data_IF_495374415592
#
_entry.id   IF_495374415592
#
_cell.length_a   1.000
_cell.length_b   1.000
_cell.length_c   1.000
_cell.angle_alpha   90.00
_cell.angle_beta   90.00
_cell.angle_gamma   90.00
#
_symmetry.space_group_name_H-M   'P 1'
#
loop_
_entity.id
_entity.type
_entity.pdbx_description
1 polymer ?
#
# COMPACT_ATOMS: atom_id res chain seq x y z
N UNK A 1 8.24 -40.86 2.64
CA UNK A 1 9.49 -40.46 1.44
C UNK A 1 9.44 -41.19 -0.08
N UNK A 2 9.00 -40.47 -0.59
CA UNK A 2 8.18 -41.02 -2.17
C UNK A 2 9.88 -40.50 -2.80
N UNK A 3 10.59 -41.01 -3.30
CA UNK A 3 11.23 -40.89 -4.28
C UNK A 3 10.39 -40.66 -5.80
N UNK A 4 9.94 -39.43 -6.11
CA UNK A 4 10.15 -38.95 -7.42
C UNK A 4 11.45 -38.94 -8.16
N UNK A 5 11.83 -40.60 -8.60
CA UNK A 5 13.30 -40.37 -9.59
C UNK A 5 12.68 -40.72 -11.01
N UNK A 6 11.79 -39.90 -11.28
CA UNK A 6 11.73 -39.80 -13.00
C UNK A 6 11.89 -38.08 -13.74
N UNK A 7 13.02 -38.52 -13.93
CA UNK A 7 13.38 -37.28 -14.85
C UNK A 7 12.70 -36.97 -15.85
N UNK A 8 12.01 -35.63 -15.70
CA UNK A 8 10.67 -35.50 -16.93
C UNK A 8 11.72 -35.99 -18.96
N UNK A 9 11.34 -36.11 -19.39
CA UNK A 9 11.72 -36.01 -20.91
C UNK A 9 12.06 -34.75 -21.48
N UNK A 10 11.34 -33.88 -21.12
CA UNK A 10 11.74 -32.25 -21.30
C UNK A 10 13.11 -32.03 -20.81
N UNK A 11 13.19 -32.43 -19.35
CA UNK A 11 14.42 -32.07 -18.52
C UNK A 11 16.02 -32.89 -19.52
N UNK A 12 15.47 -33.69 -20.11
CA UNK A 12 16.89 -34.60 -21.11
C UNK A 12 16.82 -33.67 -22.23
N UNK A 13 15.37 -33.05 -23.11
CA UNK A 13 15.43 -32.74 -24.08
C UNK A 13 16.56 -31.03 -23.99
N UNK A 14 16.08 -30.58 -22.62
CA UNK A 14 16.58 -28.87 -22.72
C UNK A 14 18.15 -29.13 -22.01
N UNK A 15 18.76 -30.37 -21.46
CA UNK A 15 20.16 -30.20 -21.37
C UNK A 15 20.88 -30.60 -22.78
N UNK A 16 20.27 -31.10 -23.66
CA UNK A 16 20.24 -31.53 -25.28
C UNK A 16 20.60 -30.39 -26.06
N UNK A 17 19.61 -29.70 -26.36
CA UNK A 17 19.27 -28.17 -26.82
C UNK A 17 19.92 -26.93 -26.55
N UNK A 18 20.68 -27.26 -25.00
CA UNK A 18 21.61 -26.32 -24.14
C UNK A 18 22.76 -26.06 -25.38
N UNK A 19 23.23 -27.47 -26.00
CA UNK A 19 24.80 -27.38 -26.69
C UNK A 19 24.21 -26.42 -28.29
N UNK A 20 22.96 -26.89 -28.42
CA UNK A 20 22.11 -26.02 -30.14
C UNK A 20 22.10 -24.38 -30.31
N UNK A 21 21.48 -24.48 -29.13
CA UNK A 21 21.70 -23.05 -28.74
C UNK A 21 22.73 -21.99 -28.25
N UNK A 22 22.59 -21.12 -29.64
CA UNK A 22 24.19 -20.35 -29.39
C UNK A 22 24.16 -19.12 -28.91
N UNK A 23 22.88 -18.91 -28.12
CA UNK A 23 22.74 -17.51 -27.43
C UNK A 23 23.29 -18.54 -25.90
N UNK A 24 22.98 -19.60 -25.69
CA UNK A 24 23.52 -20.48 -24.16
C UNK A 24 25.15 -20.57 -24.31
N UNK A 25 25.35 -20.98 -25.79
CA UNK A 25 27.00 -21.28 -26.41
C UNK A 25 28.04 -20.48 -25.79
N UNK A 26 27.14 -18.82 -25.90
CA UNK A 26 28.64 -17.67 -25.74
C UNK A 26 28.42 -17.27 -24.15
N UNK A 27 26.66 -18.00 -23.41
CA UNK A 27 26.77 -17.83 -22.09
C UNK A 27 27.74 -18.71 -21.49
N UNK A 28 27.98 -19.61 -21.97
CA UNK A 28 29.07 -21.12 -21.46
C UNK A 28 30.28 -20.91 -21.46
N UNK A 29 31.14 -20.30 -22.70
CA UNK A 29 31.82 -19.28 -22.62
C UNK A 29 32.23 -18.19 -21.91
N UNK A 30 31.50 -17.70 -21.75
CA UNK A 30 31.76 -16.26 -20.90
C UNK A 30 31.43 -16.40 -18.82
N UNK A 31 30.62 -17.85 -18.57
CA UNK A 31 30.85 -18.48 -17.63
C UNK A 31 32.67 -19.42 -17.38
N UNK A 32 32.81 -20.09 -18.20
CA UNK A 32 34.58 -20.07 -18.33
C UNK A 32 35.20 -19.32 -18.53
N UNK A 33 35.41 -18.34 -18.84
CA UNK A 33 35.76 -17.11 -19.29
C UNK A 33 36.07 -16.45 -17.90
N UNK A 34 35.41 -16.63 -16.94
CA UNK A 34 34.99 -15.76 -15.21
C UNK A 34 34.58 -14.32 -16.04
N UNK A 35 33.62 -14.02 -16.77
CA UNK A 35 33.13 -12.68 -17.47
C UNK A 35 31.94 -12.45 -17.12
N UNK A 36 30.93 -13.85 -16.12
CA UNK A 36 29.54 -13.49 -15.78
C UNK A 36 29.73 -14.83 -14.40
N UNK A 37 29.52 -14.09 -13.25
CA UNK A 37 29.33 -14.73 -11.76
C UNK A 37 27.76 -15.47 -11.46
N UNK A 38 26.63 -15.05 -12.41
CA UNK A 38 25.19 -15.15 -12.17
C UNK A 38 25.07 -16.35 -12.89
N UNK A 39 25.42 -16.99 -13.82
CA UNK A 39 25.74 -18.44 -14.20
C UNK A 39 26.70 -19.56 -13.60
N UNK A 40 26.33 -20.80 -13.35
CA UNK A 40 27.04 -21.78 -13.25
C UNK A 40 27.01 -22.72 -14.27
N UNK A 41 28.02 -23.79 -14.59
CA UNK A 41 28.16 -24.65 -15.19
C UNK A 41 28.05 -25.73 -14.06
N UNK A 42 27.02 -26.75 -14.20
CA UNK A 42 26.51 -27.86 -13.61
C UNK A 42 28.01 -28.98 -13.72
N UNK A 43 29.11 -29.52 -12.36
CA UNK A 43 29.87 -29.78 -12.16
C UNK A 43 30.12 -31.15 -12.86
N UNK A 44 29.03 -31.61 -12.83
CA UNK A 44 28.76 -33.34 -13.41
C UNK A 44 28.11 -33.51 -14.87
N UNK A 45 27.15 -32.41 -15.05
CA UNK A 45 26.32 -32.82 -16.25
C UNK A 45 26.76 -31.31 -17.62
N UNK A 46 27.77 -30.60 -17.44
CA UNK A 46 28.01 -29.40 -18.16
C UNK A 46 27.22 -28.68 -18.47
N UNK A 47 25.84 -28.56 -17.63
CA UNK A 47 24.96 -27.82 -17.76
C UNK A 47 24.44 -26.57 -17.12
N UNK A 48 24.35 -25.76 -18.17
CA UNK A 48 24.35 -24.27 -17.62
C UNK A 48 22.97 -24.13 -16.63
N UNK A 49 23.50 -23.70 -15.73
CA UNK A 49 22.39 -22.85 -14.67
C UNK A 49 22.42 -21.57 -14.34
N UNK A 50 21.46 -20.89 -13.96
CA UNK A 50 21.44 -19.42 -13.57
C UNK A 50 20.94 -19.52 -11.79
N UNK A 51 21.77 -19.02 -11.20
CA UNK A 51 21.46 -19.31 -9.64
C UNK A 51 20.98 -20.69 -9.28
N UNK A 52 21.77 -21.57 -9.48
CA UNK A 52 21.01 -23.10 -9.38
C UNK A 52 20.06 -23.33 -9.83
N UNK A 53 19.35 -22.29 -11.01
CA UNK A 53 18.29 -23.03 -11.68
C UNK A 53 18.63 -23.65 -13.56
N UNK A 54 17.87 -24.45 -13.45
CA UNK A 54 18.46 -25.15 -15.55
C UNK A 54 18.14 -23.88 -16.37
N UNK A 55 18.71 -23.72 -17.16
CA UNK A 55 18.23 -22.81 -18.15
C UNK A 55 17.61 -23.27 -18.89
N UNK A 56 16.70 -22.78 -19.85
CA UNK A 56 15.85 -23.41 -21.18
C UNK A 56 16.25 -22.80 -22.10
N UNK A 57 16.74 -23.60 -23.24
CA UNK A 57 17.21 -22.70 -24.15
C UNK A 57 15.27 -22.37 -24.98
N UNK A 58 15.64 -21.19 -25.93
CA UNK A 58 14.96 -20.20 -26.82
C UNK A 58 14.13 -20.76 -28.51
N UNK A 59 14.21 -22.35 -28.38
CA UNK A 59 14.46 -23.25 -29.39
C UNK A 59 12.55 -24.17 -29.25
N UNK A 60 12.36 -24.19 -30.71
CA UNK A 60 11.11 -25.36 -30.42
C UNK A 60 10.30 -25.24 -29.68
N UNK A 61 9.97 -24.14 -29.48
CA UNK A 61 8.54 -23.80 -28.39
C UNK A 61 8.96 -24.64 -26.73
N UNK A 62 10.32 -24.80 -26.78
CA UNK A 62 10.74 -25.99 -25.66
C UNK A 62 10.08 -25.27 -24.17
N UNK A 63 10.00 -23.72 -23.67
CA UNK A 63 10.01 -22.71 -23.09
C UNK A 63 8.25 -22.94 -22.69
N UNK A 64 7.66 -23.17 -23.92
CA UNK A 64 5.86 -23.35 -23.44
C UNK A 64 5.81 -24.55 -23.25
N UNK A 65 6.29 -25.50 -23.80
CA UNK A 65 6.09 -27.19 -23.67
C UNK A 65 6.29 -27.47 -22.09
N UNK A 66 7.11 -26.70 -21.09
CA UNK A 66 7.46 -26.97 -20.05
C UNK A 66 6.69 -25.89 -19.36
N UNK A 67 6.14 -24.65 -19.87
CA UNK A 67 5.28 -23.96 -18.92
C UNK A 67 3.85 -25.01 -18.74
N UNK A 68 3.65 -25.84 -20.00
CA UNK A 68 2.73 -26.81 -20.26
C UNK A 68 2.23 -27.62 -18.57
N UNK A 69 3.70 -28.46 -19.21
CA UNK A 69 3.77 -29.57 -18.10
C UNK A 69 3.84 -28.81 -16.78
N UNK A 70 3.95 -28.12 -16.39
CA UNK A 70 4.35 -27.18 -15.24
C UNK A 70 2.61 -26.69 -14.90
N UNK A 71 2.09 -26.22 -15.63
CA UNK A 71 0.78 -25.91 -15.52
C UNK A 71 -0.65 -27.20 -15.30
N UNK A 72 -0.01 -28.35 -16.14
CA UNK A 72 -0.77 -29.28 -15.91
C UNK A 72 0.00 -30.15 -14.36
N UNK A 73 0.92 -30.02 -14.11
CA UNK A 73 1.17 -31.11 -13.09
C UNK A 73 0.16 -30.88 -11.78
N UNK A 74 0.04 -31.59 -10.71
CA UNK A 74 -0.88 -31.91 -9.50
C UNK A 74 -0.29 -30.40 -8.43
N UNK A 75 0.81 -29.76 -8.62
CA UNK A 75 1.40 -29.10 -8.21
C UNK A 75 1.01 -27.80 -8.23
N UNK A 76 -0.01 -27.60 -9.72
CA UNK A 76 -0.08 -26.05 -10.21
C UNK A 76 -1.24 -25.39 -9.34
N UNK A 77 -0.56 -24.54 -8.30
CA UNK A 77 -0.90 -23.70 -6.96
C UNK A 77 -1.39 -22.59 -8.22
N UNK A 78 -2.84 -22.50 -9.12
CA UNK A 78 -2.79 -21.30 -9.64
C UNK A 78 -3.48 -21.08 -7.90
N UNK A 79 -3.13 -19.61 -8.24
CA UNK A 79 -3.56 -18.45 -6.81
C UNK A 79 -5.05 -18.14 -6.99
N UNK A 80 -5.30 -19.03 -6.41
CA UNK A 80 -7.33 -19.05 -6.67
C UNK A 80 -7.20 -17.66 -6.14
N UNK A 81 -8.40 -16.86 -7.03
CA UNK A 81 -9.25 -15.57 -7.15
C UNK A 81 -9.47 -15.59 -5.61
N UNK A 82 -8.71 -15.09 -4.43
CA UNK A 82 -10.22 -14.65 -3.02
C UNK A 82 -10.58 -13.08 -3.51
N UNK A 83 -10.56 -12.18 -4.72
CA UNK A 83 -11.08 -11.42 -4.55
C UNK A 83 -12.73 -11.43 -4.82
N UNK A 84 -13.82 -11.25 -3.56
CA UNK A 84 -14.90 -11.83 -3.81
C UNK A 84 -15.39 -10.38 -4.88
N UNK A 85 -16.54 -11.14 -5.20
CA UNK A 85 -16.89 -10.11 -7.06
C UNK A 85 -17.16 -8.41 -6.47
N UNK A 86 -16.89 -7.75 -7.32
CA UNK A 86 -16.90 -5.89 -6.15
C UNK A 86 -18.43 -6.04 -6.07
N UNK A 87 -18.46 -5.90 -4.56
CA UNK A 87 -19.83 -5.37 -4.29
C UNK A 87 -20.40 -3.84 -5.05
N UNK A 88 -21.46 -3.76 -4.24
CA UNK A 88 -22.28 -2.30 -4.68
C UNK A 88 -21.61 -1.74 -3.64
N UNK A 89 -20.63 -0.41 -4.49
CA UNK A 89 -20.13 0.41 -3.03
C UNK A 89 -21.26 1.11 -2.60
N UNK A 90 -21.07 1.60 -1.45
CA UNK A 90 -22.39 1.88 -0.63
C UNK A 90 -21.70 3.45 -0.91
N UNK A 91 -23.02 4.41 -1.68
CA UNK A 91 -23.33 5.92 -1.54
C UNK A 91 -23.00 6.54 -0.31
N UNK A 92 -22.16 7.35 0.14
CA UNK A 92 -22.31 7.53 1.26
C UNK A 92 -22.97 9.00 0.95
N UNK A 93 -23.82 9.68 1.64
CA UNK A 93 -24.14 11.04 1.44
C UNK A 93 -23.61 11.99 1.85
N UNK A 94 -24.01 12.85 0.13
CA UNK A 94 -22.92 14.21 0.05
C UNK A 94 -23.43 15.26 1.64
N UNK A 95 -22.66 15.75 1.99
CA UNK A 95 -22.73 16.76 3.54
C UNK A 95 -23.04 17.83 2.86
N UNK A 96 -23.78 18.64 3.06
CA UNK A 96 -25.05 19.83 2.51
C UNK A 96 -23.73 20.91 3.61
N UNK A 97 -22.78 21.11 4.56
CA UNK A 97 -21.95 22.44 5.00
C UNK A 97 -20.28 21.74 5.01
N UNK A 98 -20.18 22.46 4.66
CA UNK A 98 -17.98 22.46 5.32
C UNK A 98 -18.38 22.05 6.53
N UNK A 99 -17.33 20.96 6.83
CA UNK A 99 -16.69 20.35 8.31
C UNK A 99 -17.95 19.39 8.93
N UNK A 100 -18.99 19.13 8.13
CA UNK A 100 -20.50 18.12 8.56
C UNK A 100 -19.60 16.47 8.75
N UNK A 101 -18.80 16.62 7.89
CA UNK A 101 -18.77 15.13 7.89
C UNK A 101 -16.91 15.12 7.41
N UNK A 102 -15.95 15.06 8.33
CA UNK A 102 -14.33 15.22 8.05
C UNK A 102 -13.95 13.25 7.98
N UNK A 103 -13.34 13.44 7.24
CA UNK A 103 -12.52 12.14 7.37
C UNK A 103 -11.10 12.40 7.74
N UNK A 104 -10.88 11.26 8.95
CA UNK A 104 -9.56 11.98 9.72
C UNK A 104 -8.59 10.37 9.34
N UNK A 105 -7.15 10.91 9.12
CA UNK A 105 -6.02 9.12 9.03
C UNK A 105 -4.62 9.74 9.15
N UNK A 106 -4.07 8.99 9.64
CA UNK A 106 -2.76 8.54 9.80
C UNK A 106 -1.26 8.39 9.15
N UNK A 107 -0.85 9.30 8.58
CA UNK A 107 0.36 8.40 7.87
C UNK A 107 1.74 8.25 8.87
N UNK A 108 1.74 6.55 9.06
CA UNK A 108 2.51 6.80 10.44
C UNK A 108 4.18 6.17 10.16
N UNK A 109 4.95 5.96 10.50
CA UNK A 109 6.43 5.40 10.18
C UNK A 109 7.33 6.29 9.33
N UNK A 110 7.00 7.55 9.38
CA UNK A 110 8.14 8.81 8.97
C UNK A 110 9.26 8.40 9.85
N UNK A 111 10.41 8.97 9.46
CA UNK A 111 12.14 9.81 9.48
C UNK A 111 11.57 10.74 10.79
N UNK A 112 11.95 10.43 11.59
CA UNK A 112 11.77 11.31 12.72
C UNK A 112 12.55 12.85 12.54
N UNK A 113 12.02 13.73 13.14
CA UNK A 113 11.92 15.35 12.76
C UNK A 113 12.85 15.56 13.75
N UNK A 114 13.95 16.48 13.82
CA UNK A 114 14.47 17.06 15.01
C UNK A 114 13.38 17.87 16.21
N UNK A 115 11.97 18.05 15.64
CA UNK A 115 10.85 17.98 16.84
C UNK A 115 10.42 16.68 16.98
N UNK A 116 10.63 15.62 16.85
CA UNK A 116 10.86 14.45 17.32
C UNK A 116 8.87 14.02 16.76
N UNK A 117 8.43 14.35 15.96
CA UNK A 117 6.93 13.57 15.20
C UNK A 117 7.81 12.85 14.08
N UNK A 118 7.27 11.79 14.03
CA UNK A 118 6.96 10.42 13.20
C UNK A 118 5.80 10.38 12.28
N UNK A 119 4.90 11.16 12.53
CA UNK A 119 3.35 11.03 11.72
C UNK A 119 2.91 12.67 11.55
N UNK A 120 2.04 12.07 10.59
CA UNK A 120 0.97 13.19 9.79
C UNK A 120 -0.04 12.86 10.29
N UNK A 121 -1.21 13.76 11.08
CA UNK A 121 -2.76 13.46 10.97
C UNK A 121 -3.06 14.03 10.27
N UNK A 122 -4.19 13.70 9.22
CA UNK A 122 -5.04 14.22 8.07
C UNK A 122 -6.25 14.32 7.97
N UNK A 123 -6.97 15.62 7.99
CA UNK A 123 -7.91 15.81 8.82
C UNK A 123 -8.15 15.85 6.90
N UNK A 124 -9.11 15.67 6.36
CA UNK A 124 -9.94 15.86 4.84
C UNK A 124 -11.54 16.43 5.27
N UNK A 125 -11.76 17.08 5.08
CA UNK A 125 -13.48 18.49 4.65
C UNK A 125 -13.74 16.99 3.30
N UNK A 126 -14.98 16.30 3.44
CA UNK A 126 -15.95 15.40 2.73
C UNK A 126 -16.18 16.27 1.81
N UNK A 127 -16.71 17.63 1.66
CA UNK A 127 -17.69 18.29 0.56
C UNK A 127 -16.52 18.72 0.00
N UNK A 128 -15.66 19.40 0.47
CA UNK A 128 -14.58 20.26 0.16
C UNK A 128 -12.94 19.71 -0.97
N UNK A 129 -13.62 18.70 -0.62
CA UNK A 129 -11.66 17.91 -0.32
C UNK A 129 -10.86 18.42 -0.23
N UNK A 130 -11.23 19.67 0.69
CA UNK A 130 -9.77 20.31 1.28
C UNK A 130 -9.04 19.33 2.40
N UNK A 131 -7.67 18.85 2.55
CA UNK A 131 -6.84 18.19 3.45
C UNK A 131 -6.31 19.11 4.29
N UNK A 132 -6.53 18.98 5.65
CA UNK A 132 -5.28 19.62 6.63
C UNK A 132 -4.15 18.71 7.03
N UNK A 133 -2.90 18.89 6.80
CA UNK A 133 -1.63 17.89 7.45
C UNK A 133 -1.25 18.40 8.96
N UNK A 134 -1.48 17.62 9.61
CA UNK A 134 -1.13 18.07 10.85
C UNK A 134 0.49 17.44 11.37
N UNK A 135 1.88 18.06 11.82
CA UNK A 135 2.63 16.99 12.32
C UNK A 135 2.62 16.44 13.61
N UNK A 136 2.39 15.18 13.86
CA UNK A 136 2.18 14.40 14.95
C UNK A 136 3.12 13.45 15.70
N UNK A 137 3.48 13.46 16.74
CA UNK A 137 4.12 11.83 17.02
C UNK A 137 3.03 10.61 17.24
N UNK A 138 3.23 9.49 16.48
CA UNK A 138 2.50 8.16 16.96
C UNK A 138 2.63 7.71 18.34
N UNK A 139 3.35 8.71 19.29
CA UNK A 139 3.22 8.31 20.61
C UNK A 139 2.24 9.30 21.44
N UNK A 140 1.89 10.13 20.82
CA UNK A 140 0.57 11.14 21.59
C UNK A 140 -0.56 10.64 21.38
N UNK A 141 -1.42 10.86 22.80
CA UNK A 141 -2.53 9.95 23.45
C UNK A 141 -3.60 10.92 22.75
N UNK A 142 -4.65 10.37 22.18
CA UNK A 142 -6.69 10.83 22.05
C UNK A 142 -6.59 12.47 22.23
N UNK A 143 -6.46 12.89 23.53
CA UNK A 143 -6.66 13.85 24.22
C UNK A 143 -5.32 15.05 23.50
N UNK A 144 -4.53 14.41 23.17
CA UNK A 144 -3.42 15.87 22.54
C UNK A 144 -3.53 16.10 21.58
N UNK A 145 -4.26 15.33 20.92
CA UNK A 145 -4.85 15.37 19.37
C UNK A 145 -5.93 15.98 19.39
N UNK A 146 -7.29 15.67 20.27
CA UNK A 146 -8.22 17.08 20.45
C UNK A 146 -7.86 18.21 20.73
N UNK A 147 -6.59 18.35 21.54
CA UNK A 147 -6.03 19.84 21.99
C UNK A 147 -5.27 20.62 20.72
N UNK A 148 -4.36 19.42 19.68
CA UNK A 148 -3.77 20.21 18.36
C UNK A 148 -5.26 20.63 17.05
N UNK A 149 -6.62 19.92 17.07
CA UNK A 149 -7.69 20.35 16.45
C UNK A 149 -8.07 21.53 16.82
N UNK A 150 -8.40 22.53 18.29
CA UNK A 150 -8.84 23.47 18.61
C UNK A 150 -7.66 24.82 18.41
N UNK A 151 -6.17 24.32 18.37
CA UNK A 151 -5.36 25.26 18.08
C UNK A 151 -4.76 25.72 16.80
N UNK A 152 -5.16 25.09 15.83
CA UNK A 152 -4.15 25.36 14.52
C UNK A 152 -5.57 25.35 13.50
N UNK A 153 -6.54 26.23 13.06
CA UNK A 153 -6.65 27.18 11.63
C UNK A 153 -5.63 27.57 11.20
N UNK A 154 -5.20 27.07 10.29
CA UNK A 154 -3.71 28.14 9.45
C UNK A 154 -3.06 29.22 10.01
N UNK A 155 -4.23 30.10 9.48
CA UNK A 155 -3.99 32.03 9.51
C UNK A 155 -4.80 32.64 10.47
N UNK A 156 -5.10 31.73 11.30
CA UNK A 156 -6.02 32.73 12.72
C UNK A 156 -6.54 32.03 13.68
N UNK A 157 -6.03 32.28 14.71
CA UNK A 157 -6.65 31.86 16.34
C UNK A 157 -7.79 32.30 15.94
N UNK A 158 -8.95 31.44 15.86
CA UNK A 158 -10.57 31.30 15.90
C UNK A 158 -10.67 30.95 16.94
N UNK A 159 -10.80 31.31 18.62
CA UNK A 159 -11.57 31.12 19.64
C UNK A 159 -13.26 30.73 18.91
N UNK A 160 -13.62 29.23 19.12
CA UNK A 160 -15.01 28.70 18.74
C UNK A 160 -15.71 28.71 19.73
N UNK A 161 -16.69 28.66 20.20
CA UNK A 161 -18.07 27.97 21.23
C UNK A 161 -19.30 27.07 21.13
N UNK A 162 -18.90 26.52 21.43
CA UNK A 162 -20.46 25.12 20.95
C UNK A 162 -21.57 25.52 21.63
N UNK A 163 -22.38 25.90 20.38
CA UNK A 163 -23.73 26.19 20.69
C UNK A 163 -24.64 25.06 20.89
N UNK A 164 -25.39 24.88 21.44
CA UNK A 164 -26.72 24.42 21.93
C UNK A 164 -27.96 24.86 21.13
N UNK A 165 -28.32 24.63 20.33
CA UNK A 165 -29.83 25.05 19.89
C UNK A 165 -30.71 23.61 20.38
N UNK A 166 -31.96 23.89 21.55
CA UNK A 166 -33.14 23.47 21.79
C UNK A 166 -33.86 23.71 21.19
N UNK A 167 -34.49 23.50 20.17
CA UNK A 167 -35.66 24.01 19.34
C UNK A 167 -36.94 22.56 19.89
N UNK A 168 -38.40 22.63 20.12
CA UNK A 168 -38.94 21.97 20.51
C UNK A 168 -39.13 20.19 20.23
N UNK A 169 -38.37 20.20 18.99
CA UNK A 169 -38.23 18.93 18.86
C UNK A 169 -36.91 18.41 18.16
N UNK A 170 -35.74 18.90 18.52
CA UNK A 170 -34.32 18.33 17.84
C UNK A 170 -33.18 19.39 19.15
N UNK A 171 -32.27 18.91 19.63
CA UNK A 171 -31.15 19.08 19.88
C UNK A 171 -29.75 19.50 19.21
N UNK A 172 -29.70 20.13 18.68
CA UNK A 172 -28.47 20.51 17.67
C UNK A 172 -27.69 21.65 18.24
N UNK A 173 -26.25 20.73 17.64
CA UNK A 173 -24.97 21.43 18.22
C UNK A 173 -24.29 21.78 17.10
N UNK A 174 -24.08 23.40 17.13
CA UNK A 174 -22.86 24.17 15.94
C UNK A 174 -22.11 24.67 16.51
N UNK A 175 -20.55 24.41 16.01
CA UNK A 175 -19.45 25.39 16.28
C UNK A 175 -19.28 26.92 15.47
N UNK A 176 -19.93 27.54 16.58
CA UNK A 176 -20.31 29.20 16.02
C UNK A 176 -18.49 30.06 16.48
N UNK A 177 -18.18 31.07 15.39
CA UNK A 177 -17.31 32.06 16.09
C UNK A 177 -17.61 32.19 16.82
N UNK A 178 -16.97 32.51 18.49
CA UNK A 178 -16.84 33.11 19.68
C UNK A 178 -17.35 34.98 19.44
N UNK A 179 -16.08 35.39 18.61
CA UNK A 179 -16.28 36.91 18.53
C UNK A 179 -18.15 36.96 17.78
N UNK A 180 -18.51 36.41 16.39
CA UNK A 180 -19.81 36.54 16.11
C UNK A 180 -20.53 36.16 16.92
N UNK A 181 -20.71 35.12 18.02
CA UNK A 181 -21.81 35.00 19.15
C UNK A 181 -21.36 35.87 20.05
N UNK A 182 -20.60 36.53 20.32
CA UNK A 182 -20.05 37.64 21.37
C UNK A 182 -21.17 39.06 20.75
N UNK A 183 -20.67 39.08 19.68
CA UNK A 183 -21.24 40.40 19.06
C UNK A 183 -22.78 40.48 18.93
N UNK A 184 -23.53 39.21 18.48
CA UNK A 184 -24.87 39.25 17.98
C UNK A 184 -25.52 38.24 20.02
N UNK A 185 -24.84 38.01 20.39
CA UNK A 185 -25.52 37.49 21.95
C UNK A 185 -24.56 37.78 23.18
N UNK A 186 -24.39 39.23 23.25
CA UNK A 186 -23.40 39.83 24.24
C UNK A 186 -24.20 39.20 25.45
N UNK A 187 -25.20 39.58 25.98
CA UNK A 187 -25.49 38.49 27.08
C UNK A 187 -25.18 36.85 27.35
N UNK A 188 -25.14 36.41 26.39
CA UNK A 188 -24.92 34.78 27.06
C UNK A 188 -23.00 35.05 27.55
N UNK A 189 -22.39 36.24 27.37
CA UNK A 189 -20.94 36.43 27.76
C UNK A 189 -20.43 37.19 29.13
N UNK A 190 -21.66 37.97 29.47
CA UNK A 190 -21.43 38.53 30.69
C UNK A 190 -21.45 38.34 32.08
N UNK A 191 -21.61 36.81 32.11
CA UNK A 191 -21.15 35.97 33.69
C UNK A 191 -20.16 35.65 33.41
N UNK A 192 -19.03 36.00 33.72
CA UNK A 192 -17.86 35.04 34.60
C UNK A 192 -17.50 36.61 35.26
#
# INVERSE_FOLDING_TARGET
>A
MVRNGAESSLVAEVKEKQLIDPALAQMKEAVLNNKISTFSLGGEDGVLRCQGRLCVPDMDNLRGRVMEEAHHSRYSQVKAEHQRPSGLTQLMEIPMWKWEIINMDFVVGLPRTQRKFDSIWVIVDRLTKSAHFLPVKSTDTAEQYAQLQVRKLRNKEVASVKVLWQSQQVEEATWEVESEMKEKYPHLFEQV
#
